data_IF_547399811616
#
_entry.id   IF_547399811616
#
_cell.length_a   1.000
_cell.length_b   1.000
_cell.length_c   1.000
_cell.angle_alpha   90.00
_cell.angle_beta   90.00
_cell.angle_gamma   90.00
#
_symmetry.space_group_name_H-M   'P 1'
#
loop_
_entity.id
_entity.type
_entity.pdbx_description
1 polymer ?
#
# COMPACT_ATOMS: atom_id res chain seq x y z
N UNK A 1 5.57 -13.30 1.75
CA UNK A 1 5.90 -12.27 2.26
C UNK A 1 6.58 -12.56 3.44
N UNK A 2 7.11 -12.97 4.67
CA UNK A 2 7.14 -13.66 6.09
C UNK A 2 8.36 -12.99 6.68
N UNK A 3 8.28 -12.92 7.92
CA UNK A 3 8.89 -12.63 8.70
C UNK A 3 9.89 -13.45 9.10
N UNK A 4 11.29 -13.61 8.95
CA UNK A 4 12.07 -14.65 9.91
C UNK A 4 13.23 -13.94 10.09
N UNK A 5 14.05 -14.84 11.03
CA UNK A 5 15.11 -14.50 11.99
C UNK A 5 16.01 -14.72 10.84
N UNK A 6 17.31 -13.90 10.89
CA UNK A 6 18.65 -13.56 10.00
C UNK A 6 19.44 -15.23 9.94
N UNK A 7 19.08 -15.76 11.79
CA UNK A 7 19.73 -17.57 11.43
C UNK A 7 18.67 -18.72 11.32
N UNK A 8 17.33 -18.40 10.37
CA UNK A 8 16.54 -19.01 9.59
C UNK A 8 16.99 -19.01 8.09
N UNK A 9 17.24 -17.63 7.68
CA UNK A 9 18.14 -17.64 6.05
C UNK A 9 19.53 -17.74 5.61
N UNK A 10 19.36 -18.99 4.89
CA UNK A 10 20.37 -19.61 4.34
C UNK A 10 21.65 -18.30 3.79
N UNK A 11 21.83 -17.56 4.52
CA UNK A 11 23.24 -16.84 3.83
C UNK A 11 24.09 -17.67 2.57
N UNK A 12 24.29 -18.83 2.15
CA UNK A 12 24.98 -19.29 1.00
C UNK A 12 24.36 -19.40 0.04
N UNK A 13 22.80 -18.56 -0.04
CA UNK A 13 21.71 -18.77 -1.24
C UNK A 13 22.71 -17.46 -1.96
N UNK A 14 22.53 -17.88 -3.47
CA UNK A 14 23.53 -17.08 -4.09
C UNK A 14 22.30 -16.24 -4.23
N UNK A 15 21.53 -15.52 -4.18
CA UNK A 15 20.59 -14.50 -4.00
C UNK A 15 21.77 -13.02 -3.10
N UNK A 16 22.40 -13.86 -2.31
CA UNK A 16 23.39 -12.44 -1.36
C UNK A 16 25.08 -12.73 -2.14
N UNK A 17 25.28 -13.17 -3.23
CA UNK A 17 26.42 -13.09 -4.01
C UNK A 17 26.70 -11.72 -4.25
N UNK A 18 25.85 -11.08 -4.52
CA UNK A 18 26.19 -9.71 -5.45
C UNK A 18 25.96 -8.65 -4.14
N UNK A 19 25.32 -9.19 -2.65
CA UNK A 19 25.23 -8.22 -1.89
C UNK A 19 26.72 -8.19 -0.95
N UNK A 20 27.61 -9.66 -0.86
CA UNK A 20 28.91 -9.72 -0.60
C UNK A 20 29.85 -9.00 -0.96
N UNK A 21 29.51 -9.31 -2.45
CA UNK A 21 30.00 -8.69 -3.61
C UNK A 21 30.63 -6.64 -3.11
N UNK A 22 29.23 -6.37 -3.31
CA UNK A 22 28.84 -5.06 -2.93
C UNK A 22 29.17 -4.19 -1.37
N UNK A 23 29.57 -4.86 -0.45
CA UNK A 23 29.62 -4.63 0.99
C UNK A 23 31.05 -5.99 1.50
N UNK A 24 32.17 -5.12 1.66
CA UNK A 24 33.16 -6.14 2.04
C UNK A 24 32.82 -6.43 3.53
N UNK A 25 32.40 -7.27 3.84
CA UNK A 25 32.10 -7.47 5.36
C UNK A 25 30.54 -8.07 5.48
N UNK A 26 30.24 -8.06 4.68
CA UNK A 26 28.52 -8.15 4.71
C UNK A 26 27.76 -9.64 5.53
N UNK A 27 28.87 -10.76 5.28
CA UNK A 27 28.78 -11.73 6.22
C UNK A 27 29.00 -11.52 7.68
N UNK A 28 29.94 -10.83 7.73
CA UNK A 28 30.13 -10.27 8.93
C UNK A 28 29.12 -9.69 9.80
N UNK A 29 28.22 -8.41 9.10
CA UNK A 29 27.43 -7.63 9.45
C UNK A 29 26.22 -8.48 9.37
N UNK A 30 25.60 -9.53 8.47
CA UNK A 30 25.00 -10.57 8.28
C UNK A 30 24.57 -11.35 9.98
N UNK A 31 26.09 -12.39 10.01
CA UNK A 31 26.29 -12.76 11.26
C UNK A 31 25.89 -11.76 12.77
N UNK A 32 26.08 -10.69 12.92
CA UNK A 32 26.20 -9.57 13.69
C UNK A 32 24.43 -9.53 14.15
N UNK A 33 23.47 -9.85 13.02
CA UNK A 33 22.46 -9.36 13.26
C UNK A 33 22.09 -11.03 13.42
N UNK A 34 22.36 -11.91 13.19
CA UNK A 34 21.77 -13.44 13.19
C UNK A 34 22.42 -13.48 14.86
N UNK A 35 23.38 -13.06 15.39
CA UNK A 35 23.39 -12.96 16.97
C UNK A 35 22.32 -12.59 17.84
N UNK A 36 22.17 -11.08 17.38
CA UNK A 36 21.35 -10.31 17.68
C UNK A 36 19.67 -10.93 17.75
N UNK A 37 19.62 -11.76 17.19
CA UNK A 37 18.11 -12.62 16.61
C UNK A 37 16.89 -11.50 16.19
N UNK A 38 18.09 -10.55 14.78
CA UNK A 38 17.41 -9.71 14.05
C UNK A 38 16.29 -10.32 13.22
N UNK A 39 15.48 -9.42 12.57
CA UNK A 39 14.14 -9.92 11.86
C UNK A 39 14.28 -9.71 10.18
N UNK A 40 14.12 -9.96 9.20
CA UNK A 40 14.06 -9.26 8.06
C UNK A 40 12.51 -10.09 7.66
N UNK A 41 12.24 -9.41 6.27
CA UNK A 41 10.84 -9.78 5.71
C UNK A 41 11.67 -10.25 4.44
N UNK A 42 11.01 -11.34 3.81
CA UNK A 42 12.03 -12.09 3.40
C UNK A 42 10.55 -12.66 1.53
N UNK A 43 11.14 -12.72 0.86
CA UNK A 43 9.91 -13.42 -0.18
C UNK A 43 10.37 -14.56 -0.77
N UNK A 44 10.01 -15.59 -1.44
CA UNK A 44 10.32 -16.91 -2.06
C UNK A 44 9.73 -17.16 -2.80
N UNK A 45 10.36 -17.63 -4.49
CA UNK A 45 9.06 -18.02 -5.53
C UNK A 45 8.22 -19.51 -5.10
N UNK A 46 7.91 -20.07 -6.18
CA UNK A 46 6.98 -21.29 -5.88
C UNK A 46 7.87 -22.10 -5.43
N UNK A 47 9.27 -22.24 -6.11
CA UNK A 47 10.30 -23.36 -5.84
C UNK A 47 11.01 -23.49 -4.81
N UNK A 48 10.86 -22.19 -3.84
CA UNK A 48 11.79 -22.01 -2.68
C UNK A 48 12.77 -20.77 -2.80
N UNK A 49 13.57 -20.41 -3.50
CA UNK A 49 14.02 -19.60 -3.89
C UNK A 49 13.96 -18.16 -3.56
N UNK A 50 15.17 -17.79 -2.79
CA UNK A 50 14.98 -16.50 -2.65
C UNK A 50 14.86 -14.80 -3.72
N UNK A 51 13.24 -14.16 -3.48
CA UNK A 51 13.83 -13.51 -4.53
C UNK A 51 13.29 -11.54 -4.02
N UNK A 52 12.82 -11.62 -3.04
CA UNK A 52 13.62 -10.10 -2.19
C UNK A 52 13.86 -10.81 -0.33
N UNK A 53 14.83 -9.35 -0.15
CA UNK A 53 14.91 -9.38 1.17
C UNK A 53 14.85 -7.82 1.89
N UNK A 54 14.37 -7.71 2.82
CA UNK A 54 14.19 -5.95 3.41
C UNK A 54 14.38 -6.34 5.07
N UNK A 55 15.65 -5.75 5.37
CA UNK A 55 16.11 -5.87 6.58
C UNK A 55 15.68 -4.08 7.44
N UNK A 56 15.04 -3.56 8.25
CA UNK A 56 14.97 -2.17 9.12
C UNK A 56 15.21 -2.83 10.30
N UNK A 57 15.66 -1.27 10.66
CA UNK A 57 15.63 -1.00 11.81
C UNK A 57 15.31 0.86 12.18
N UNK A 58 14.72 0.46 13.41
CA UNK A 58 14.89 2.17 14.02
C UNK A 58 16.06 2.78 14.13
N UNK A 59 16.27 4.16 14.07
CA UNK A 59 17.57 5.37 14.79
C UNK A 59 17.06 6.50 15.26
N UNK A 60 17.09 7.07 15.84
CA UNK A 60 16.97 8.31 16.19
C UNK A 60 18.06 9.28 16.30
N UNK A 61 19.34 8.88 16.53
CA UNK A 61 20.36 9.51 16.31
C UNK A 61 20.92 10.29 15.33
N UNK A 62 21.79 11.34 15.61
CA UNK A 62 22.60 12.52 14.24
C UNK A 62 23.13 11.15 13.44
N UNK A 63 22.85 11.65 11.76
CA UNK A 63 23.81 10.72 10.92
C UNK A 63 24.74 11.78 10.66
N UNK A 64 26.15 11.68 11.12
CA UNK A 64 27.50 12.50 10.81
C UNK A 64 28.47 11.98 9.33
N UNK A 65 27.95 10.19 9.07
CA UNK A 65 28.67 9.84 8.19
C UNK A 65 27.90 10.07 6.83
N UNK A 66 26.62 10.98 6.50
CA UNK A 66 26.35 11.41 5.48
C UNK A 66 26.25 12.84 4.96
N UNK A 67 26.45 13.25 4.01
CA UNK A 67 26.84 14.31 3.61
C UNK A 67 25.42 14.77 2.89
N UNK A 68 25.01 16.06 2.74
CA UNK A 68 24.97 16.48 4.20
C UNK A 68 24.94 15.91 5.10
N UNK A 69 24.59 16.02 6.66
CA UNK A 69 24.68 15.68 7.46
C UNK A 69 23.32 15.63 8.15
N UNK A 70 22.87 14.67 8.85
CA UNK A 70 21.15 14.49 9.41
C UNK A 70 21.23 15.00 10.37
N UNK A 71 20.17 15.08 11.07
CA UNK A 71 19.99 16.29 12.87
C UNK A 71 19.48 15.06 13.04
N UNK A 72 19.38 15.11 14.51
CA UNK A 72 18.67 14.02 15.37
C UNK A 72 17.33 13.95 14.69
N UNK A 73 16.49 12.45 14.93
CA UNK A 73 15.48 12.72 14.46
C UNK A 73 15.01 11.28 14.61
N UNK A 74 13.83 11.03 14.67
CA UNK A 74 13.03 9.45 14.83
C UNK A 74 13.16 8.93 13.48
N UNK A 75 13.79 7.64 12.86
CA UNK A 75 13.87 7.33 11.80
C UNK A 75 14.11 5.68 11.64
N UNK A 76 12.95 5.85 10.38
CA UNK A 76 13.16 4.43 10.34
C UNK A 76 14.34 3.93 8.85
N UNK A 77 15.29 3.19 9.36
CA UNK A 77 16.41 2.60 8.18
C UNK A 77 15.91 1.45 7.46
N UNK A 78 16.04 1.80 6.40
CA UNK A 78 15.99 0.87 5.71
C UNK A 78 17.83 0.24 5.43
N UNK A 79 17.69 -1.01 5.84
CA UNK A 79 19.32 -1.13 5.90
C UNK A 79 19.71 -2.15 5.20
N UNK A 80 19.09 -3.06 4.39
CA UNK A 80 19.29 -3.66 3.43
C UNK A 80 17.60 -4.13 2.45
N UNK A 81 18.10 -3.53 1.38
CA UNK A 81 16.73 -4.33 0.52
C UNK A 81 17.00 -4.52 -0.98
N UNK A 82 17.04 -5.60 -0.99
CA UNK A 82 17.46 -6.07 -2.11
C UNK A 82 15.86 -7.15 -2.96
N UNK A 83 15.54 -6.81 -4.37
CA UNK A 83 14.82 -7.46 -4.84
C UNK A 83 15.13 -7.80 -6.42
N UNK A 84 15.07 -9.30 -6.79
CA UNK A 84 15.05 -9.61 -7.81
C UNK A 84 14.26 -9.66 -9.01
N UNK A 85 15.09 -8.51 -10.02
CA UNK A 85 14.57 -7.57 -10.64
C UNK A 85 13.18 -7.74 -12.05
N UNK A 86 12.78 -8.46 -11.40
CA UNK A 86 11.79 -9.46 -12.63
C UNK A 86 10.34 -9.25 -12.30
N UNK A 87 10.51 -8.33 -11.53
CA UNK A 87 8.57 -8.16 -10.36
C UNK A 87 8.62 -6.99 -9.88
N UNK A 88 8.41 -5.76 -10.71
CA UNK A 88 7.46 -4.66 -10.22
C UNK A 88 6.58 -4.47 -9.08
N UNK A 89 6.19 -5.53 -9.19
CA UNK A 89 4.69 -5.79 -8.20
C UNK A 89 5.69 -6.19 -6.84
N UNK A 90 6.76 -6.99 -6.84
CA UNK A 90 7.09 -7.31 -5.53
C UNK A 90 7.71 -6.22 -5.00
N UNK A 91 8.40 -5.27 -5.25
CA UNK A 91 9.04 -3.57 -5.11
C UNK A 91 7.99 -3.55 -4.47
N UNK A 92 6.66 -2.93 -5.55
CA UNK A 92 5.85 -2.10 -4.31
C UNK A 92 4.92 -2.67 -2.96
N UNK A 93 5.22 -4.11 -3.21
CA UNK A 93 5.12 -5.13 -2.01
C UNK A 93 5.74 -4.71 -0.58
N UNK A 94 7.51 -4.71 -1.00
CA UNK A 94 8.23 -4.29 0.36
C UNK A 94 8.13 -2.45 0.51
N UNK A 95 8.17 -1.60 -0.48
CA UNK A 95 7.61 -0.02 -0.58
C UNK A 95 6.57 -0.04 0.74
N UNK A 96 5.57 -1.21 0.17
CA UNK A 96 4.39 -0.99 1.02
C UNK A 96 4.48 -0.73 2.49
N UNK A 97 5.48 -2.33 2.89
CA UNK A 97 5.86 -2.53 4.15
C UNK A 97 6.73 -1.83 4.97
N UNK A 98 7.65 -0.95 3.70
CA UNK A 98 8.39 0.15 4.97
C UNK A 98 7.35 0.99 5.65
N UNK A 99 6.76 1.50 4.60
CA UNK A 99 5.66 2.49 4.97
C UNK A 99 4.99 2.26 6.10
N UNK A 100 4.69 0.82 6.21
CA UNK A 100 3.48 0.22 7.29
C UNK A 100 4.30 0.26 8.62
N UNK A 101 5.66 -0.06 8.35
CA UNK A 101 6.29 -0.34 9.54
C UNK A 101 6.88 1.25 9.61
N UNK A 102 6.70 2.48 9.27
CA UNK A 102 7.19 3.41 9.42
C UNK A 102 6.12 4.29 9.81
N UNK A 103 4.86 3.92 9.62
CA UNK A 103 3.91 4.39 10.51
C UNK A 103 3.47 3.73 11.55
N UNK A 104 3.26 2.49 11.81
CA UNK A 104 3.55 1.83 13.26
C UNK A 104 4.63 2.23 13.79
N UNK A 105 5.44 1.96 13.61
CA UNK A 105 6.62 3.21 14.86
C UNK A 105 6.74 4.78 15.01
N UNK A 106 5.99 5.48 13.92
CA UNK A 106 5.29 6.64 14.57
C UNK A 106 7.17 7.52 13.99
N UNK A 107 7.57 7.19 13.46
CA UNK A 107 9.01 7.34 12.76
C UNK A 107 8.27 8.79 11.97
N UNK A 108 9.30 9.64 11.87
CA UNK A 108 9.02 11.48 11.00
C UNK A 108 9.26 10.85 9.85
N UNK A 109 10.73 10.50 9.76
CA UNK A 109 11.39 9.86 8.19
C UNK A 109 11.48 8.74 8.00
N UNK A 110 11.54 8.11 7.01
CA UNK A 110 12.48 6.89 6.48
C UNK A 110 13.56 6.74 6.01
N UNK A 111 14.86 6.61 5.48
CA UNK A 111 15.79 6.53 5.04
C UNK A 111 16.21 5.31 3.87
N UNK A 112 17.19 5.27 3.35
CA UNK A 112 17.96 4.29 2.74
C UNK A 112 18.86 4.98 1.98
N UNK A 113 20.28 3.46 2.00
CA UNK A 113 21.58 4.44 1.27
C UNK A 113 21.63 3.15 -0.12
N UNK A 114 21.87 3.32 -1.12
CA UNK A 114 21.73 2.83 -2.12
C UNK A 114 22.73 2.71 -3.65
N UNK A 115 23.39 2.22 -3.85
CA UNK A 115 24.18 2.40 -5.14
C UNK A 115 23.40 3.07 -6.10
N UNK A 116 24.00 3.82 -7.03
CA UNK A 116 23.31 4.25 -8.71
C UNK A 116 23.60 2.89 -9.21
N UNK A 117 23.51 2.07 -9.34
CA UNK A 117 24.01 1.26 -10.37
C UNK A 117 22.11 0.51 -10.14
N UNK A 118 22.10 0.40 -8.65
CA UNK A 118 20.35 -0.11 -8.78
C UNK A 118 18.97 0.82 -9.02
N UNK A 119 19.42 1.06 -10.41
CA UNK A 119 18.23 2.38 -10.88
C UNK A 119 16.88 1.93 -10.97
N UNK A 120 16.46 0.53 -11.46
CA UNK A 120 15.14 0.36 -11.26
C UNK A 120 14.37 0.46 -9.65
N UNK A 121 15.06 0.39 -8.42
CA UNK A 121 15.15 -0.18 -6.76
C UNK A 121 14.69 2.16 -6.76
N UNK A 122 16.01 2.54 -7.51
CA UNK A 122 16.05 4.14 -7.26
C UNK A 122 14.50 4.68 -7.62
N UNK A 123 14.02 3.87 -8.88
CA UNK A 123 12.97 4.58 -9.93
C UNK A 123 11.45 4.19 -8.99
N UNK A 124 11.65 3.34 -8.09
CA UNK A 124 10.70 2.88 -7.47
C UNK A 124 10.05 3.43 -5.80
N UNK A 125 11.88 3.80 -5.52
CA UNK A 125 11.48 4.68 -4.28
C UNK A 125 11.34 6.21 -5.06
N UNK A 126 11.79 6.70 -6.00
CA UNK A 126 11.53 7.84 -6.04
C UNK A 126 9.71 8.29 -6.57
N UNK A 127 9.24 6.64 -7.34
CA UNK A 127 7.49 6.96 -7.27
C UNK A 127 6.76 6.59 -5.92
N UNK A 128 7.71 6.64 -4.91
CA UNK A 128 6.66 6.38 -3.86
C UNK A 128 7.13 7.72 -2.62
N UNK A 129 8.19 8.96 -3.37
CA UNK A 129 7.98 9.78 -2.79
C UNK A 129 9.68 9.96 -2.16
N UNK A 130 10.10 8.97 -2.18
CA UNK A 130 11.74 9.17 -1.77
C UNK A 130 12.49 10.25 -2.24
N UNK A 131 13.03 11.10 -2.09
CA UNK A 131 13.85 12.10 -2.43
C UNK A 131 15.32 12.14 -2.25
N UNK A 132 16.33 11.67 -3.12
CA UNK A 132 17.96 12.17 -3.17
C UNK A 132 17.72 13.16 -2.06
N UNK A 133 18.78 13.14 -0.96
CA UNK A 133 19.09 14.12 -0.04
C UNK A 133 20.55 14.33 0.26
N UNK A 134 21.32 12.77 -0.25
CA UNK A 134 22.87 12.96 0.11
C UNK A 134 23.65 11.57 -0.39
N UNK A 135 24.62 11.42 -0.15
CA UNK A 135 25.90 10.45 0.11
C UNK A 135 26.16 9.89 1.13
N UNK A 136 26.79 8.46 1.20
CA UNK A 136 27.46 8.31 2.81
C UNK A 136 28.59 7.34 1.57
N UNK A 137 29.72 7.26 2.22
CA UNK A 137 30.98 7.06 2.02
C UNK A 137 31.72 7.68 1.10
N UNK A 138 33.11 7.10 1.03
CA UNK A 138 33.70 8.16 0.22
C UNK A 138 34.21 7.44 -1.12
N UNK A 139 34.98 8.20 -1.73
CA UNK A 139 35.68 7.35 -2.84
C UNK A 139 34.86 7.77 -4.57
N UNK A 140 35.06 6.67 -5.38
CA UNK A 140 34.03 7.07 -6.92
C UNK A 140 32.84 6.77 -6.85
N UNK A 141 32.61 5.74 -5.93
CA UNK A 141 31.01 5.18 -6.30
C UNK A 141 30.48 5.12 -4.84
N UNK A 142 29.85 6.23 -4.14
CA UNK A 142 29.59 6.17 -2.95
C UNK A 142 28.11 5.77 -2.61
N UNK A 143 27.47 5.36 -1.95
CA UNK A 143 25.96 5.45 -1.97
C UNK A 143 25.37 6.28 -1.33
N UNK A 144 24.43 6.38 -2.55
CA UNK A 144 23.16 7.53 -2.44
C UNK A 144 22.29 7.24 -1.51
N UNK A 145 21.65 8.78 -0.71
CA UNK A 145 21.02 8.41 0.38
C UNK A 145 19.83 9.24 -0.24
N UNK A 146 18.77 8.18 0.12
CA UNK A 146 17.27 8.71 -0.21
C UNK A 146 16.45 9.13 0.90
N UNK A 147 15.53 9.74 0.80
CA UNK A 147 14.45 10.34 1.96
C UNK A 147 13.20 10.43 2.25
N UNK A 148 12.23 9.81 2.56
CA UNK A 148 10.79 9.87 2.34
C UNK A 148 10.27 10.51 3.68
N UNK A 149 10.01 12.02 4.15
CA UNK A 149 9.48 12.29 5.35
C UNK A 149 8.31 12.10 5.36
N UNK A 150 7.13 11.80 6.17
CA UNK A 150 6.40 11.14 6.91
C UNK A 150 5.19 12.16 7.20
N UNK A 151 5.08 13.29 6.82
CA UNK A 151 4.35 14.39 7.08
C UNK A 151 4.18 15.73 6.38
N UNK A 152 4.85 15.41 5.06
CA UNK A 152 5.01 16.07 3.94
C UNK A 152 4.09 15.95 2.95
N UNK A 153 3.50 16.76 2.33
CA UNK A 153 3.01 16.29 0.97
C UNK A 153 3.37 17.29 -0.08
N UNK A 154 3.88 16.47 -1.30
CA UNK A 154 4.07 17.16 -2.42
C UNK A 154 3.28 17.90 -3.83
N UNK A 155 1.97 17.26 -3.24
CA UNK A 155 0.62 16.86 -4.79
C UNK A 155 0.67 16.35 -5.50
N UNK A 156 1.54 15.15 -5.76
CA UNK A 156 1.30 14.24 -6.52
C UNK A 156 1.26 12.73 -5.74
N UNK A 157 -0.11 12.38 -5.97
CA UNK A 157 -0.70 11.38 -5.23
C UNK A 157 0.12 9.76 -4.53
N UNK A 158 0.71 9.66 -5.40
CA UNK A 158 1.79 8.13 -5.46
C UNK A 158 3.24 8.68 -4.44
N UNK A 159 3.82 10.35 -4.59
CA UNK A 159 4.76 10.30 -3.97
C UNK A 159 4.35 10.86 -2.33
N UNK A 160 3.04 10.89 -2.32
CA UNK A 160 2.50 11.21 -0.73
C UNK A 160 1.83 10.24 -0.31
N UNK A 161 1.74 9.13 -0.88
CA UNK A 161 1.39 7.78 -0.12
C UNK A 161 1.98 7.56 0.86
N UNK A 162 1.49 7.15 2.32
CA UNK A 162 0.21 6.40 2.37
C UNK A 162 -0.83 8.30 3.18
N UNK A 163 -0.20 9.36 3.11
CA UNK A 163 -1.01 10.47 3.07
C UNK A 163 -1.88 11.20 2.59
N UNK A 164 -2.58 11.39 3.44
CA UNK A 164 -4.84 11.97 2.47
C UNK A 164 -4.49 13.24 2.84
N UNK A 165 -4.85 14.12 1.89
CA UNK A 165 -5.10 15.30 2.09
C UNK A 165 -6.80 15.37 2.14
N UNK A 166 -7.73 16.05 3.01
CA UNK A 166 -9.31 15.73 3.05
C UNK A 166 -9.95 17.41 2.38
N UNK A 167 -9.42 18.26 2.34
CA UNK A 167 -9.77 19.50 2.55
C UNK A 167 -9.57 19.81 0.61
N UNK A 168 -10.52 20.41 0.56
CA UNK A 168 -10.96 20.58 -1.27
C UNK A 168 -11.72 19.17 -1.73
N UNK A 169 -11.20 18.45 -1.21
CA UNK A 169 -11.41 17.08 -1.60
C UNK A 169 -13.05 16.55 -1.85
N UNK A 170 -13.56 16.24 -3.41
CA UNK A 170 -14.79 15.18 -2.96
C UNK A 170 -14.85 13.72 -2.31
N UNK A 171 -15.44 13.78 -1.69
CA UNK A 171 -15.62 12.25 -0.73
C UNK A 171 -16.65 11.56 -0.54
N UNK A 172 -16.64 9.91 -1.21
CA UNK A 172 -17.53 8.98 -1.98
C UNK A 172 -17.41 7.81 -1.37
N UNK A 173 -18.92 7.15 -0.60
CA UNK A 173 -19.18 6.08 -0.38
C UNK A 173 -18.91 5.31 -1.60
N UNK A 174 -17.86 4.36 -1.72
CA UNK A 174 -18.03 2.97 -2.77
C UNK A 174 -18.23 1.61 -2.30
N UNK A 175 -19.56 0.92 -2.30
CA UNK A 175 -19.82 -0.42 -2.26
C UNK A 175 -19.64 -1.50 -2.89
N UNK A 176 -18.81 -2.15 -1.75
CA UNK A 176 -18.29 -3.59 -2.42
C UNK A 176 -19.14 -4.53 -1.75
N UNK A 177 -19.44 -5.92 -2.31
CA UNK A 177 -20.00 -7.05 -1.99
C UNK A 177 -19.00 -7.66 -1.17
N UNK A 178 -19.54 -8.33 0.03
CA UNK A 178 -18.65 -9.16 1.10
C UNK A 178 -17.75 -10.44 -0.02
N UNK A 179 -17.49 -11.20 -0.83
CA UNK A 179 -17.37 -12.05 -1.86
C UNK A 179 -16.02 -11.08 -2.61
N UNK A 180 -15.77 -10.34 -2.77
CA UNK A 180 -14.80 -9.40 -2.98
C UNK A 180 -14.10 -8.31 -2.02
N UNK A 181 -14.70 -8.02 -0.91
CA UNK A 181 -14.13 -6.84 -0.25
C UNK A 181 -13.15 -7.82 0.55
N UNK A 182 -12.87 -8.62 0.90
CA UNK A 182 -12.34 -9.39 1.84
C UNK A 182 -10.57 -9.45 0.97
N UNK A 183 -10.59 -10.17 -0.44
CA UNK A 183 -9.71 -10.25 -1.24
C UNK A 183 -9.57 -9.10 -1.83
N UNK A 184 -9.71 -8.21 -1.97
CA UNK A 184 -9.26 -6.69 -2.63
C UNK A 184 -8.76 -5.70 -1.35
N UNK A 185 -8.95 -6.13 -0.15
CA UNK A 185 -8.64 -5.21 1.08
C UNK A 185 -8.49 -6.41 2.29
N UNK A 186 -7.78 -7.28 2.20
CA UNK A 186 -6.96 -8.21 2.90
C UNK A 186 -6.45 -7.41 4.41
N UNK A 187 -6.09 -6.35 4.61
CA UNK A 187 -6.05 -5.64 5.62
C UNK A 187 -7.11 -5.20 6.66
N UNK A 188 -8.03 -5.06 5.79
CA UNK A 188 -9.18 -4.14 5.99
C UNK A 188 -10.35 -5.66 6.60
N UNK A 189 -10.14 -6.92 6.67
CA UNK A 189 -11.24 -8.12 7.24
C UNK A 189 -11.75 -7.73 8.52
N UNK A 190 -12.65 -8.93 8.64
CA UNK A 190 -13.54 -8.54 9.30
C UNK A 190 -13.54 -9.62 10.18
N UNK A 191 -13.49 -9.43 11.52
CA UNK A 191 -13.59 -10.86 12.92
C UNK A 191 -13.89 -12.18 12.46
N UNK A 192 -15.37 -11.71 11.57
CA UNK A 192 -16.16 -12.76 11.60
C UNK A 192 -15.78 -13.70 10.23
N UNK A 193 -14.46 -13.02 9.31
CA UNK A 193 -14.42 -13.63 7.75
C UNK A 193 -12.64 -13.78 8.21
N UNK A 194 -12.37 -13.77 9.71
CA UNK A 194 -10.96 -14.45 9.84
C UNK A 194 -10.91 -16.15 9.36
N UNK A 195 -11.67 -16.82 9.28
CA UNK A 195 -11.88 -17.78 8.63
C UNK A 195 -11.18 -18.03 6.69
N UNK A 196 -11.39 -16.95 6.37
CA UNK A 196 -11.16 -17.07 5.06
C UNK A 196 -9.76 -16.55 4.96
N UNK A 197 -9.05 -16.29 5.60
CA UNK A 197 -7.84 -15.26 5.60
C UNK A 197 -6.76 -16.48 5.24
N UNK A 198 -6.65 -17.96 5.59
CA UNK A 198 -6.44 -19.11 5.23
C UNK A 198 -6.77 -19.14 4.03
N UNK A 199 -7.87 -19.48 3.12
CA UNK A 199 -8.13 -19.20 1.86
C UNK A 199 -7.17 -17.96 0.78
N UNK A 200 -7.47 -17.01 1.75
CA UNK A 200 -6.32 -15.82 0.93
C UNK A 200 -4.90 -15.78 0.79
N UNK A 201 -4.44 -16.80 2.20
CA UNK A 201 -2.61 -17.17 2.22
C UNK A 201 -2.28 -17.81 0.85
N UNK A 202 -3.51 -18.84 0.47
CA UNK A 202 -2.75 -20.02 -0.80
C UNK A 202 -3.44 -19.43 -1.97
N UNK A 203 -4.06 -17.69 -2.60
CA UNK A 203 -4.25 -17.25 -3.97
C UNK A 203 -4.57 -16.25 -3.71
N UNK A 204 -3.40 -15.77 -4.92
CA UNK A 204 -3.22 -14.15 -5.24
C UNK A 204 -2.51 -13.03 -4.64
N UNK A 205 -1.14 -12.73 -5.68
CA UNK A 205 -0.63 -12.10 -5.35
C UNK A 205 -0.67 -10.80 -5.39
N UNK A 206 -2.04 -10.26 -5.76
CA UNK A 206 -2.17 -9.32 -6.08
C UNK A 206 -2.89 -8.09 -4.87
N UNK A 207 -3.42 -8.94 -3.77
CA UNK A 207 -4.08 -8.35 -2.47
C UNK A 207 -3.32 -7.51 -1.60
N UNK A 208 -2.09 -7.68 -1.33
CA UNK A 208 -0.80 -6.69 -0.66
C UNK A 208 -0.01 -5.50 -1.42
N UNK A 209 -1.15 -5.14 -2.65
CA UNK A 209 -0.91 -4.26 -3.66
C UNK A 209 -1.18 -2.42 -3.04
N UNK A 210 -0.16 -2.02 -2.98
CA UNK A 210 -0.40 0.03 -2.85
C UNK A 210 -1.96 0.31 -3.41
N UNK A 211 -1.68 -0.43 -4.80
CA UNK A 211 -2.95 -0.30 -5.95
C UNK A 211 -3.98 -0.93 -5.87
N UNK A 212 -5.08 -0.68 -6.18
CA UNK A 212 -6.14 -1.63 -6.27
C UNK A 212 -7.04 -1.26 -7.94
N UNK A 213 -7.56 -1.76 -8.39
CA UNK A 213 -8.46 -1.67 -9.77
C UNK A 213 -9.57 -2.62 -9.09
N UNK A 214 -10.73 -2.33 -8.78
CA UNK A 214 -12.65 -2.16 -8.59
C UNK A 214 -13.08 -2.24 -10.14
N UNK A 215 -14.17 -3.07 -10.41
CA UNK A 215 -14.66 -2.77 -11.85
C UNK A 215 -16.26 -2.77 -11.06
N UNK A 216 -17.16 -1.71 -11.88
CA UNK A 216 -18.56 -1.83 -11.48
C UNK A 216 -19.38 -1.66 -12.61
N UNK A 217 -20.80 -1.16 -11.91
CA UNK A 217 -21.71 -1.02 -13.14
C UNK A 217 -22.65 0.66 -12.00
N UNK A 218 -22.31 0.97 -11.25
CA UNK A 218 -22.94 1.90 -10.14
C UNK A 218 -22.88 3.40 -10.89
N UNK A 219 -24.24 3.85 -11.04
CA UNK A 219 -24.21 5.35 -11.75
C UNK A 219 -23.54 6.16 -10.91
N UNK A 220 -22.97 7.43 -11.73
CA UNK A 220 -22.01 8.45 -11.29
C UNK A 220 -20.61 8.15 -11.01
N UNK A 221 -19.94 6.75 -11.29
CA UNK A 221 -18.53 6.02 -10.97
C UNK A 221 -17.85 6.55 -11.78
N UNK A 222 -18.58 6.79 -13.17
CA UNK A 222 -17.90 7.24 -14.15
C UNK A 222 -17.30 8.99 -14.44
N UNK A 223 -17.64 8.98 -13.18
CA UNK A 223 -17.67 11.33 -12.80
C UNK A 223 -16.96 11.38 -11.99
N UNK A 224 -16.29 9.97 -11.43
CA UNK A 224 -15.19 10.33 -10.45
C UNK A 224 -13.89 10.51 -11.32
N UNK A 225 -13.07 11.21 -10.67
CA UNK A 225 -11.71 12.11 -11.28
C UNK A 225 -10.27 11.66 -9.82
N UNK A 226 -9.47 11.71 -10.75
CA UNK A 226 -8.24 12.07 -9.87
C UNK A 226 -8.05 12.42 -8.65
N UNK A 227 -7.83 11.78 -7.67
CA UNK A 227 -7.88 12.92 -6.08
C UNK A 227 -9.07 13.13 -5.68
N UNK A 228 -10.23 12.27 -5.67
CA UNK A 228 -11.35 11.93 -5.30
C UNK A 228 -10.87 10.90 -4.06
N UNK A 229 -11.43 10.91 -2.92
CA UNK A 229 -11.13 10.37 -2.12
C UNK A 229 -12.80 9.40 -2.09
N UNK A 230 -12.21 7.78 -1.65
CA UNK A 230 -13.46 6.87 -1.60
C UNK A 230 -13.09 6.48 -0.20
N UNK A 231 -14.10 6.33 0.16
CA UNK A 231 -14.92 5.49 1.09
C UNK A 231 -15.27 4.10 0.88
N UNK A 232 -14.50 3.23 1.11
CA UNK A 232 -14.64 1.59 1.19
C UNK A 232 -15.83 1.31 2.11
N UNK A 233 -16.79 0.68 1.69
CA UNK A 233 -18.04 0.37 2.14
C UNK A 233 -18.56 -0.94 1.75
N UNK A 234 -18.08 -1.70 2.83
CA UNK A 234 -18.79 -3.14 2.72
C UNK A 234 -19.93 -3.76 2.80
N UNK A 235 -20.92 -4.32 2.25
CA UNK A 235 -22.14 -4.13 2.10
C UNK A 235 -22.51 -5.28 3.29
N UNK A 236 -23.48 -5.70 3.27
CA UNK A 236 -24.35 -6.48 3.93
C UNK A 236 -23.89 -8.15 3.57
N UNK A 237 -23.36 -9.56 4.48
CA UNK A 237 -23.58 -10.56 3.85
C UNK A 237 -24.98 -11.29 3.67
N UNK A 238 -26.23 -10.86 4.20
CA UNK A 238 -27.23 -11.26 4.26
C UNK A 238 -27.81 -12.10 5.50
N UNK A 239 -26.90 -11.90 6.02
CA UNK A 239 -26.94 -12.85 7.78
C UNK A 239 -27.88 -12.24 8.81
N UNK A 240 -28.26 -10.71 8.72
CA UNK A 240 -28.71 -9.63 9.45
C UNK A 240 -28.99 -8.24 8.84
N UNK A 241 -29.67 -7.50 9.10
CA UNK A 241 -29.84 -5.95 9.05
C UNK A 241 -28.51 -5.59 8.31
N UNK A 242 -28.71 -4.99 7.53
CA UNK A 242 -27.68 -3.42 6.92
C UNK A 242 -26.83 -2.95 7.84
N UNK A 243 -27.79 -2.31 8.44
CA UNK A 243 -27.24 -1.26 9.50
C UNK A 243 -26.37 -1.75 10.49
N UNK A 244 -26.46 -3.00 10.70
CA UNK A 244 -25.51 -3.58 11.75
C UNK A 244 -24.03 -4.18 11.00
N UNK A 245 -24.72 -5.11 9.67
CA UNK A 245 -23.52 -5.70 9.42
C UNK A 245 -22.80 -4.95 8.12
N UNK A 246 -23.54 -3.75 7.76
CA UNK A 246 -22.78 -3.33 6.68
C UNK A 246 -21.68 -2.41 7.06
N UNK A 247 -20.02 -1.95 6.42
CA UNK A 247 -19.65 -1.29 7.47
C UNK A 247 -18.36 -0.53 6.54
N UNK A 248 -18.09 0.94 6.66
CA UNK A 248 -17.21 1.37 6.11
C UNK A 248 -15.78 0.91 7.07
N UNK A 249 -15.04 0.67 6.02
CA UNK A 249 -13.79 -0.11 6.18
C UNK A 249 -12.34 0.60 6.21
N UNK A 250 -11.97 1.65 4.90
CA UNK A 250 -10.83 2.09 4.41
C UNK A 250 -10.98 3.40 3.75
N UNK A 251 -10.13 3.61 3.54
CA UNK A 251 -9.72 5.23 2.75
C UNK A 251 -9.06 5.01 1.75
N UNK A 252 -9.31 4.99 0.21
CA UNK A 252 -8.98 4.90 -0.76
C UNK A 252 -8.37 6.72 -1.49
N UNK A 253 -7.76 6.88 -2.72
CA UNK A 253 -7.57 8.12 -3.27
C UNK A 253 -7.87 7.66 -4.77
N UNK A 254 -8.58 7.63 -5.88
CA UNK A 254 -8.80 7.72 -7.09
C UNK A 254 -7.62 8.11 -7.92
N UNK A 255 -6.41 7.00 -8.39
CA UNK A 255 -5.87 7.37 -9.53
C UNK A 255 -6.28 7.73 -10.96
N UNK A 256 -7.07 6.74 -11.28
CA UNK A 256 -7.67 6.87 -12.79
C UNK A 256 -9.20 6.19 -12.84
N UNK A 257 -9.66 6.98 -13.87
CA UNK A 257 -10.88 6.14 -14.33
C UNK A 257 -10.78 5.53 -15.89
N UNK A 258 -11.46 4.51 -16.23
CA UNK A 258 -10.95 3.74 -17.46
C UNK A 258 -12.88 3.24 -17.99
N UNK A 259 -12.77 2.85 -18.94
CA UNK A 259 -13.79 2.55 -19.82
C UNK A 259 -13.44 1.68 -20.46
N UNK A 260 -14.32 0.32 -20.76
CA UNK A 260 -14.25 -0.43 -21.97
C UNK A 260 -13.22 0.18 -23.15
N UNK A 261 -14.45 1.28 -23.55
CA UNK A 261 -14.33 1.91 -24.57
C UNK A 261 -12.58 2.49 -24.81
N UNK A 262 -12.12 2.41 -23.48
CA UNK A 262 -10.68 3.30 -23.66
C UNK A 262 -9.33 1.95 -23.67
N UNK A 263 -10.14 0.98 -23.93
CA UNK A 263 -8.82 0.00 -24.33
C UNK A 263 -9.31 -0.19 -25.99
N UNK A 264 -7.65 -0.41 -26.75
CA UNK A 264 -8.19 -1.05 -28.16
C UNK A 264 -8.32 -1.91 -27.92
N UNK A 265 -8.04 -3.00 -27.21
CA UNK A 265 -8.57 -4.41 -27.61
C UNK A 265 -8.89 -4.93 -26.23
N UNK A 266 -9.71 -6.15 -26.40
CA UNK A 266 -9.93 -6.90 -24.80
C UNK A 266 -8.57 -7.02 -24.31
N UNK A 267 -7.56 -7.97 -24.85
CA UNK A 267 -5.92 -7.95 -24.73
C UNK A 267 -5.60 -7.18 -23.57
N UNK A 268 -5.60 -5.53 -24.07
CA UNK A 268 -5.26 -4.50 -23.61
C UNK A 268 -6.17 -4.32 -21.83
N UNK A 269 -7.18 -4.39 -22.33
CA UNK A 269 -8.31 -4.16 -21.09
C UNK A 269 -7.94 -5.59 -19.85
N UNK A 270 -7.71 -6.22 -20.18
CA UNK A 270 -7.60 -7.85 -19.44
C UNK A 270 -6.25 -7.91 -18.88
N UNK A 271 -4.75 -7.42 -19.84
CA UNK A 271 -3.26 -6.87 -18.87
C UNK A 271 -3.50 -5.81 -17.84
N UNK A 272 -4.87 -4.74 -17.98
CA UNK A 272 -4.27 -3.58 -17.32
C UNK A 272 -5.09 -4.07 -16.19
N UNK A 273 -6.70 -4.53 -16.46
CA UNK A 273 -7.07 -5.15 -14.68
C UNK A 273 -6.85 -6.70 -14.02
N UNK A 274 -6.67 -7.07 -14.88
CA UNK A 274 -5.67 -8.18 -13.79
C UNK A 274 -4.35 -8.05 -12.78
N UNK A 275 -3.50 -6.42 -13.48
CA UNK A 275 -2.74 -6.00 -12.27
C UNK A 275 -2.75 -5.97 -11.03
N UNK A 276 -4.14 -5.47 -11.07
CA UNK A 276 -4.72 -5.33 -9.52
C UNK A 276 -5.56 -5.26 -9.33
N UNK A 277 -6.56 -6.13 -9.80
CA UNK A 277 -7.87 -6.37 -9.14
C UNK A 277 -8.25 -8.16 -9.09
N UNK A 278 -8.96 -8.22 -8.37
CA UNK A 278 -9.49 -9.57 -7.46
C UNK A 278 -9.87 -10.38 -8.82
N UNK A 279 -10.61 -9.93 -9.85
CA UNK A 279 -11.32 -10.41 -10.38
C UNK A 279 -11.50 -11.68 -11.56
N UNK A 280 -11.90 -13.17 -11.67
CA UNK A 280 -11.54 -13.88 -12.77
C UNK A 280 -11.56 -12.96 -14.20
N UNK A 281 -11.00 -13.74 -14.76
CA UNK A 281 -10.64 -13.48 -16.55
C UNK A 281 -12.27 -13.57 -17.16
N UNK A 282 -12.70 -14.42 -17.10
CA UNK A 282 -14.40 -14.68 -17.93
C UNK A 282 -15.07 -13.51 -17.51
N UNK A 283 -15.30 -12.98 -16.00
CA UNK A 283 -16.16 -12.10 -15.57
C UNK A 283 -15.50 -11.12 -16.49
N UNK A 284 -14.27 -10.67 -16.81
CA UNK A 284 -13.78 -9.62 -17.10
C UNK A 284 -13.70 -9.51 -18.36
N UNK A 285 -13.56 -10.57 -19.29
CA UNK A 285 -14.19 -10.23 -20.99
C UNK A 285 -15.52 -10.47 -20.80
N UNK A 286 -16.29 -10.54 -19.80
CA UNK A 286 -17.75 -10.27 -20.11
C UNK A 286 -18.17 -8.96 -19.73
N UNK A 287 -17.59 -8.47 -19.36
CA UNK A 287 -17.85 -7.12 -18.53
C UNK A 287 -16.90 -6.06 -19.40
N UNK A 288 -15.98 -6.29 -20.50
CA UNK A 288 -15.47 -5.54 -21.49
C UNK A 288 -16.21 -5.40 -22.61
N UNK A 289 -17.33 -5.98 -22.63
CA UNK A 289 -18.75 -6.17 -23.46
C UNK A 289 -19.55 -4.99 -23.03
N UNK A 290 -19.30 -4.35 -21.80
CA UNK A 290 -20.95 -3.45 -21.30
C UNK A 290 -20.08 -2.12 -21.03
N UNK A 291 -20.81 -1.32 -22.22
CA UNK A 291 -20.75 0.19 -21.85
C UNK A 291 -20.93 0.71 -20.46
N UNK A 292 -21.52 0.42 -19.87
CA UNK A 292 -21.64 0.80 -18.49
C UNK A 292 -20.69 -0.09 -17.11
N UNK A 293 -19.33 -0.30 -17.85
CA UNK A 293 -18.65 -1.21 -16.88
C UNK A 293 -17.69 0.53 -16.80
N UNK A 294 -17.23 0.45 -15.04
CA UNK A 294 -16.56 1.25 -14.85
C UNK A 294 -14.95 0.69 -14.04
N UNK A 295 -13.52 0.84 -14.97
CA UNK A 295 -12.90 0.77 -14.27
C UNK A 295 -11.86 1.89 -13.37
N UNK A 296 -11.95 1.34 -11.62
CA UNK A 296 -11.82 2.54 -10.93
C UNK A 296 -10.32 2.18 -10.58
N UNK A 297 -9.20 2.40 -10.54
CA UNK A 297 -8.15 2.50 -9.83
C UNK A 297 -7.82 3.48 -9.05
N UNK A 298 -7.54 2.91 -7.86
CA UNK A 298 -7.21 3.46 -6.83
C UNK A 298 -6.32 3.01 -5.97
N UNK A 299 -5.34 4.03 -5.10
CA UNK A 299 -4.62 3.81 -4.38
C UNK A 299 -5.48 3.31 -2.98
N UNK A 300 -4.82 2.76 -2.25
CA UNK A 300 -5.75 1.97 -0.77
C UNK A 300 -4.17 2.79 0.64
N UNK A 301 -5.04 3.93 0.91
CA UNK A 301 -4.33 4.72 1.39
C UNK A 301 -4.33 4.51 3.19
N UNK A 302 -5.52 3.73 3.88
CA UNK A 302 -5.57 3.41 4.55
C UNK A 302 -6.49 2.77 5.17
N UNK A 303 -6.91 1.87 6.48
CA UNK A 303 -7.23 0.93 6.94
C UNK A 303 -7.81 1.94 8.29
N UNK A 304 -9.56 1.18 8.14
CA UNK A 304 -9.97 1.90 9.22
C UNK A 304 -9.29 1.15 10.68
N UNK A 305 -9.57 1.44 11.78
CA UNK A 305 -8.79 0.76 12.83
C UNK A 305 -10.10 -0.20 13.38
N UNK A 306 -11.10 0.85 13.95
CA UNK A 306 -12.37 0.08 13.94
C UNK A 306 -13.27 0.11 12.87
N UNK A 307 -14.61 -0.41 12.38
CA UNK A 307 -15.20 -0.60 11.27
C UNK A 307 -16.70 0.04 12.06
N UNK A 308 -16.91 1.28 11.14
CA UNK A 308 -18.13 1.96 11.33
C UNK A 308 -19.39 1.34 10.36
N UNK A 309 -20.18 1.15 11.48
CA UNK A 309 -21.82 0.49 11.07
C UNK A 309 -22.06 1.63 10.12
N UNK A 310 -23.09 0.99 8.90
CA UNK A 310 -24.26 1.62 8.35
C UNK A 310 -24.99 2.56 9.41
N UNK A 311 -25.73 1.94 10.63
CA UNK A 311 -26.50 2.56 11.72
C UNK A 311 -25.69 3.48 11.83
N UNK A 312 -24.10 3.33 12.43
CA UNK A 312 -23.58 4.88 12.88
C UNK A 312 -23.17 5.97 11.72
N UNK A 313 -23.20 5.23 10.84
CA UNK A 313 -23.40 6.68 9.43
C UNK A 313 -24.00 7.45 9.52
N UNK A 314 -25.79 6.41 9.41
CA UNK A 314 -26.67 7.05 9.49
C UNK A 314 -27.38 8.14 10.73
N UNK A 315 -26.59 7.62 11.90
CA UNK A 315 -26.61 8.75 12.88
C UNK A 315 -25.74 10.19 13.27
N UNK A 316 -24.47 10.25 12.00
CA UNK A 316 -24.10 10.92 11.62
C UNK A 316 -24.35 12.03 10.82
N UNK A 317 -25.80 11.37 10.22
CA UNK A 317 -26.34 11.80 8.70
C UNK A 317 -26.53 11.66 7.60
N UNK A 318 -25.70 10.88 7.53
CA UNK A 318 -25.69 10.12 5.98
C UNK A 318 -27.38 9.52 5.97
N UNK A 319 -28.21 9.93 4.91
CA UNK A 319 -29.35 9.60 4.30
C UNK A 319 -29.84 8.23 4.58
N UNK A 320 -30.59 7.50 5.21
CA UNK A 320 -30.64 6.22 5.19
C UNK A 320 -31.74 5.50 3.93
N UNK A 321 -32.58 6.51 3.28
CA UNK A 321 -33.09 5.85 2.04
C UNK A 321 -32.52 6.09 0.65
N UNK A 322 -31.31 6.85 0.84
CA UNK A 322 -30.69 6.99 -0.53
C UNK A 322 -30.03 5.65 -1.10
N UNK A 323 -29.24 5.28 -1.90
CA UNK A 323 -28.89 4.26 -2.54
C UNK A 323 -27.72 4.18 -1.87
N UNK A 324 -27.18 2.88 -1.40
CA UNK A 324 -26.10 2.93 -0.78
C UNK A 324 -24.78 2.36 -1.26
N UNK A 325 -25.00 1.88 -3.25
CA UNK A 325 -23.97 1.89 -4.08
C UNK A 325 -22.86 2.42 -4.06
N UNK A 326 -23.28 3.70 -4.58
CA UNK A 326 -22.28 5.21 -4.74
C UNK A 326 -22.99 6.08 -4.22
N UNK A 327 -22.07 7.26 -3.44
CA UNK A 327 -23.29 8.90 -3.15
C UNK A 327 -21.83 9.63 -2.69
N UNK A 328 -21.91 10.41 -2.67
CA UNK A 328 -21.27 11.68 -1.87
C UNK A 328 -21.35 12.09 -0.66
N UNK A 329 -20.38 12.01 0.46
CA UNK A 329 -20.29 12.75 1.61
C UNK A 329 -19.95 14.04 2.00
N UNK A 330 -20.90 14.53 2.75
CA UNK A 330 -20.17 16.12 3.05
C UNK A 330 -19.16 15.76 4.14
N UNK A 331 -18.25 16.65 4.07
CA UNK A 331 -16.94 16.69 5.17
C UNK A 331 -16.92 16.20 6.62
N UNK A 332 -18.55 16.51 7.24
CA UNK A 332 -18.55 16.87 8.37
C UNK A 332 -18.95 14.82 8.18
N UNK A 333 -20.16 14.49 7.69
CA UNK A 333 -19.68 13.09 7.61
C UNK A 333 -18.41 12.35 7.41
N UNK A 334 -17.77 12.82 6.86
CA UNK A 334 -16.74 11.92 6.58
C UNK A 334 -15.74 11.92 7.28
N UNK A 335 -15.47 13.21 8.20
CA UNK A 335 -14.77 13.07 9.61
C UNK A 335 -14.97 12.67 10.50
N UNK A 336 -16.80 12.96 11.13
CA UNK A 336 -17.17 11.74 11.95
C UNK A 336 -17.01 10.24 11.89
N UNK A 337 -17.47 9.64 10.76
CA UNK A 337 -16.48 8.31 10.09
C UNK A 337 -15.27 7.99 10.07
N UNK A 338 -14.10 9.24 9.97
CA UNK A 338 -12.99 9.06 10.32
C UNK A 338 -12.57 8.75 11.85
N UNK A 339 -13.32 9.64 12.46
CA UNK A 339 -13.05 9.46 14.19
C UNK A 339 -13.40 8.45 14.70
N UNK A 340 -14.30 8.33 14.41
CA UNK A 340 -15.21 6.67 14.78
C UNK A 340 -14.57 5.60 14.33
N UNK A 341 -14.30 5.86 13.07
CA UNK A 341 -13.18 4.43 12.22
C UNK A 341 -11.89 4.63 13.10
N UNK A 342 -11.38 5.41 13.90
CA UNK A 342 -10.32 5.91 14.72
C UNK A 342 -8.93 5.29 13.47
N UNK A 343 -9.21 6.08 12.38
CA UNK A 343 -8.07 6.47 11.51
C UNK A 343 -6.45 6.87 12.10
N UNK A 344 -5.42 6.57 11.52
CA UNK A 344 -4.61 6.69 12.09
C UNK A 344 -4.11 8.33 11.87
N UNK A 345 -4.65 9.53 12.61
CA UNK A 345 -4.93 11.16 12.47
C UNK A 345 -3.48 11.40 11.75
N UNK A 346 -1.98 10.79 11.89
CA UNK A 346 -1.08 11.42 11.09
C UNK A 346 -1.08 11.34 9.76
N UNK A 347 -2.01 10.60 9.39
CA UNK A 347 -2.10 9.92 7.54
C UNK A 347 -3.29 11.04 7.22
N UNK A 348 -3.84 11.88 8.12
CA UNK A 348 -4.78 13.04 7.45
C UNK A 348 -3.84 14.71 7.42
N UNK A 349 -3.92 15.62 6.23
CA UNK A 349 -2.92 16.01 6.18
C UNK A 349 -4.37 17.28 6.37
N UNK A 350 -4.55 18.15 7.07
CA UNK A 350 -5.44 19.34 7.03
C UNK A 350 -4.35 20.52 6.74
N UNK A 351 -4.30 21.02 5.41
CA UNK A 351 -3.82 22.26 5.04
C UNK A 351 -4.49 23.52 5.46
N UNK A 352 -4.68 23.98 6.71
CA UNK A 352 -4.34 25.72 7.12
C UNK A 352 -4.84 26.74 6.13
#
# INVERSE_FOLDING_TARGET
>A
MEIKRFNEIDLKDCFFDSLKEDYPGFDTWYNKKATAKETAFIQKDSSGNLQGFLYMKNEDEALLDITPNMPEAKRLKVGTFKIDAHNTKLGERFVKKIVDKAIFDKVEEIYVTIFEKHEALIKLLEKYGFKKYGTKGEGATPELVFTKKMNTISGDLLSDFPLITTTGKRKFVLSIKPEYHTKLFPDSILVNEKGDKESLVKDISHTNSIHKIYLCFMEGTELLQKGDILLIYRTTDGLGPARFRSVATSVCIVEEIKRPSDFKTEAEFLKYTNAYSIFNEQDLKRWYRSSKAVVIKMTYNAALYKRVTRGQMIDFGVDEEQYWGFFQLTDEQFDKILEKGEINESLIINKA
#
